data_IF_026067494328
#
_entry.id   IF_026067494328
#
_cell.length_a   1.000
_cell.length_b   1.000
_cell.length_c   1.000
_cell.angle_alpha   90.00
_cell.angle_beta   90.00
_cell.angle_gamma   90.00
#
_symmetry.space_group_name_H-M   'P 1'
#
loop_
_entity.id
_entity.type
_entity.pdbx_description
1 polymer ?
#
# COMPACT_ATOMS: atom_id res chain seq x y z
N UNK A 1 24.04 56.15 -13.53
CA UNK A 1 24.27 55.06 -12.90
C UNK A 1 23.65 55.22 -11.96
N UNK A 2 23.80 56.09 -10.90
CA UNK A 2 22.79 56.02 -9.95
C UNK A 2 21.05 56.00 -9.90
N UNK A 3 21.03 56.60 -11.03
CA UNK A 3 18.85 56.28 -11.03
C UNK A 3 18.36 54.96 -11.54
N UNK A 4 19.21 54.02 -12.29
CA UNK A 4 18.98 53.37 -12.74
C UNK A 4 18.78 52.41 -11.50
N UNK A 5 19.64 51.98 -10.19
CA UNK A 5 19.82 51.14 -9.33
C UNK A 5 18.01 51.68 -8.43
N UNK A 6 17.85 52.53 -8.70
CA UNK A 6 16.37 53.36 -7.93
C UNK A 6 15.26 52.12 -8.35
N UNK A 7 15.29 52.63 -10.08
CA UNK A 7 13.77 52.06 -10.54
C UNK A 7 13.98 50.40 -10.71
N UNK A 8 14.88 49.90 -10.23
CA UNK A 8 15.04 48.13 -10.00
C UNK A 8 14.94 47.95 -8.58
N UNK A 9 14.90 48.99 -8.14
CA UNK A 9 14.38 48.25 -6.36
C UNK A 9 13.03 48.66 -6.12
N UNK A 10 12.66 49.60 -6.59
CA UNK A 10 11.35 50.00 -6.59
C UNK A 10 10.00 48.78 -7.45
N UNK A 11 10.70 47.97 -8.15
CA UNK A 11 10.09 46.63 -9.27
C UNK A 11 10.38 45.59 -8.36
N UNK A 12 11.12 45.48 -7.48
CA UNK A 12 11.73 44.12 -6.22
C UNK A 12 10.41 44.65 -4.92
N UNK A 13 10.76 46.01 -4.72
CA UNK A 13 9.39 46.47 -3.75
C UNK A 13 8.09 45.57 -4.33
N UNK A 14 7.38 45.80 -5.40
CA UNK A 14 6.30 45.78 -5.88
C UNK A 14 6.33 44.32 -6.16
N UNK A 15 7.09 44.23 -6.34
CA UNK A 15 6.63 42.33 -6.86
C UNK A 15 7.09 41.49 -5.38
N UNK A 16 7.70 41.53 -4.13
CA UNK A 16 7.86 41.14 -3.11
C UNK A 16 6.48 41.95 -1.87
N UNK A 17 5.59 43.04 -2.31
CA UNK A 17 4.48 43.36 -1.77
C UNK A 17 3.27 42.18 -2.22
N UNK A 18 3.48 42.05 -4.27
CA UNK A 18 2.21 40.88 -4.25
C UNK A 18 2.46 39.79 -3.97
N UNK A 19 3.88 38.90 -4.07
CA UNK A 19 3.77 37.78 -3.80
C UNK A 19 3.71 37.03 -2.72
N UNK A 20 4.17 37.37 -1.39
CA UNK A 20 3.96 37.42 0.17
C UNK A 20 2.41 37.35 0.22
N UNK A 21 1.71 38.29 0.12
CA UNK A 21 -0.13 38.04 0.32
C UNK A 21 -0.78 36.80 -0.41
N UNK A 22 -0.23 36.87 -1.65
CA UNK A 22 -0.62 35.60 -2.43
C UNK A 22 -0.12 34.33 -1.88
N UNK A 23 1.38 34.00 -1.54
CA UNK A 23 1.65 32.74 -0.95
C UNK A 23 0.83 32.67 0.48
N UNK A 24 1.00 33.74 1.13
CA UNK A 24 0.51 33.66 2.31
C UNK A 24 -1.79 33.45 2.48
N UNK A 25 -1.95 33.85 1.17
CA UNK A 25 -3.39 33.47 0.87
C UNK A 25 -3.41 31.66 0.56
N UNK A 26 -2.91 31.75 -0.27
CA UNK A 26 -3.03 30.26 -1.01
C UNK A 26 -2.44 29.37 0.50
N UNK A 27 -1.60 29.47 1.43
CA UNK A 27 -1.32 28.84 2.32
C UNK A 27 -2.36 28.98 3.28
N UNK A 28 -3.10 29.80 3.73
CA UNK A 28 -4.70 29.76 4.38
C UNK A 28 -5.74 29.07 4.03
N UNK A 29 -6.19 29.07 2.47
CA UNK A 29 -6.61 28.15 1.47
C UNK A 29 -6.39 27.10 1.90
N UNK A 30 -5.26 26.05 1.67
CA UNK A 30 -4.66 24.68 1.80
C UNK A 30 -4.81 24.33 3.18
N UNK A 31 -4.96 25.29 4.16
CA UNK A 31 -5.27 24.78 5.55
C UNK A 31 -6.65 24.93 5.96
N UNK A 32 -8.04 25.68 5.06
CA UNK A 32 -9.13 25.19 5.72
C UNK A 32 -9.34 24.08 4.69
N UNK A 33 -8.94 23.41 3.78
CA UNK A 33 -9.10 22.56 2.89
C UNK A 33 -9.07 21.50 3.76
N UNK A 34 -7.88 21.54 4.53
CA UNK A 34 -6.95 20.01 4.90
C UNK A 34 -7.88 20.08 6.28
N UNK A 35 -8.12 21.45 6.81
CA UNK A 35 -9.48 21.34 8.79
C UNK A 35 -10.93 20.63 8.43
N UNK A 36 -11.04 21.20 7.12
CA UNK A 36 -12.45 20.84 6.79
C UNK A 36 -12.49 19.12 6.12
N UNK A 37 -11.59 18.59 5.39
CA UNK A 37 -10.89 17.20 5.24
C UNK A 37 -10.73 16.49 6.68
N UNK A 38 -10.26 16.94 7.54
CA UNK A 38 -10.18 16.29 8.62
C UNK A 38 -11.35 16.32 9.28
N UNK A 39 -12.14 17.67 9.61
CA UNK A 39 -13.71 17.25 10.44
C UNK A 39 -14.07 16.13 9.39
N UNK A 40 -14.25 16.21 8.23
CA UNK A 40 -15.23 15.31 7.21
C UNK A 40 -14.77 13.55 7.82
N UNK A 41 -13.00 13.71 7.64
CA UNK A 41 -12.70 12.04 8.28
C UNK A 41 -12.90 11.98 9.79
N UNK A 42 -13.10 12.78 10.80
CA UNK A 42 -13.58 12.48 12.17
C UNK A 42 -15.02 12.52 12.06
N UNK A 43 -15.73 13.12 11.16
CA UNK A 43 -17.05 12.72 11.26
C UNK A 43 -17.19 11.36 10.80
N UNK A 44 -16.74 11.08 9.78
CA UNK A 44 -16.62 9.54 9.01
C UNK A 44 -16.08 8.59 10.39
N UNK A 45 -15.11 8.94 10.63
CA UNK A 45 -14.46 7.92 11.81
C UNK A 45 -15.70 7.83 13.04
N UNK A 46 -16.32 8.84 13.49
CA UNK A 46 -17.10 8.71 14.35
C UNK A 46 -18.37 7.86 14.23
N UNK A 47 -18.78 7.87 13.05
CA UNK A 47 -20.04 7.82 12.41
C UNK A 47 -19.60 5.97 12.50
N UNK A 48 -18.64 6.12 11.35
CA UNK A 48 -18.75 4.78 10.91
C UNK A 48 -17.86 3.93 11.49
N UNK A 49 -16.21 4.22 12.05
CA UNK A 49 -15.22 3.42 12.68
C UNK A 49 -15.24 1.78 13.23
N UNK A 50 -16.33 1.86 14.23
CA UNK A 50 -16.33 0.95 15.20
C UNK A 50 -16.40 -0.08 14.84
N UNK A 51 -18.00 -0.15 13.73
CA UNK A 51 -18.01 -1.57 13.35
C UNK A 51 -17.65 -2.01 11.84
N UNK A 52 -17.28 -0.78 10.84
CA UNK A 52 -16.67 -1.44 9.86
C UNK A 52 -15.08 -1.60 9.91
N UNK A 53 -14.26 -1.11 11.31
CA UNK A 53 -13.31 -1.65 11.51
C UNK A 53 -13.15 -2.78 12.26
N UNK A 54 -14.21 -3.06 12.76
CA UNK A 54 -14.26 -4.63 13.95
C UNK A 54 -14.91 -5.83 12.56
N UNK A 55 -15.10 -5.34 11.23
CA UNK A 55 -15.69 -6.00 10.40
C UNK A 55 -14.46 -6.27 9.35
N UNK A 56 -13.45 -5.24 9.40
CA UNK A 56 -12.46 -5.33 8.81
C UNK A 56 -11.39 -6.32 9.51
N UNK A 57 -10.99 -6.53 10.70
CA UNK A 57 -10.43 -7.09 11.49
C UNK A 57 -10.90 -8.59 11.46
N UNK A 58 -12.05 -8.96 11.32
CA UNK A 58 -12.59 -10.61 11.38
C UNK A 58 -12.19 -10.81 10.37
N UNK A 59 -12.15 -9.71 8.83
CA UNK A 59 -11.42 -10.28 7.90
C UNK A 59 -10.21 -10.67 7.77
N UNK A 60 -9.17 -10.46 8.58
CA UNK A 60 -7.87 -10.87 8.80
C UNK A 60 -7.76 -11.87 9.49
N UNK A 61 -8.33 -11.74 10.46
CA UNK A 61 -8.29 -13.21 11.40
C UNK A 61 -8.78 -14.43 10.96
N UNK A 62 -10.08 -14.55 10.06
CA UNK A 62 -10.16 -15.67 8.96
C UNK A 62 -9.38 -15.96 8.02
N UNK A 63 -8.61 -15.00 7.19
CA UNK A 63 -7.43 -15.33 6.03
C UNK A 63 -6.65 -16.16 7.27
N UNK A 64 -6.38 -15.72 8.58
CA UNK A 64 -4.82 -15.88 8.87
C UNK A 64 -5.27 -17.61 9.32
N UNK A 65 -6.36 -18.17 9.98
CA UNK A 65 -7.12 -19.14 10.24
C UNK A 65 -6.83 -19.96 9.01
N UNK A 66 -7.36 -19.62 7.92
CA UNK A 66 -7.01 -20.21 6.78
C UNK A 66 -5.83 -20.35 6.32
N UNK A 67 -4.65 -19.77 6.21
CA UNK A 67 -3.05 -19.22 6.38
C UNK A 67 -2.67 -20.61 7.01
N UNK A 68 -3.15 -20.22 8.28
CA UNK A 68 -1.97 -21.06 9.33
C UNK A 68 -1.23 -20.22 9.76
N UNK A 69 -1.22 -19.76 11.45
CA UNK A 69 -0.89 -18.22 11.54
C UNK A 69 0.70 -18.20 12.06
N UNK A 70 1.22 -18.72 11.34
CA UNK A 70 2.87 -18.71 11.91
C UNK A 70 3.14 -17.44 11.66
N UNK A 71 2.68 -16.60 10.91
CA UNK A 71 3.15 -15.31 10.63
C UNK A 71 3.09 -13.88 10.68
N UNK A 72 2.24 -14.06 12.11
CA UNK A 72 1.86 -12.43 12.50
C UNK A 72 3.10 -11.75 12.91
N UNK A 73 3.97 -12.54 13.61
CA UNK A 73 5.32 -12.22 14.26
C UNK A 73 6.31 -11.38 12.84
N UNK A 74 6.60 -12.36 11.90
CA UNK A 74 7.13 -11.64 10.69
C UNK A 74 6.30 -9.85 10.24
N UNK A 75 5.25 -10.31 10.19
CA UNK A 75 4.25 -9.18 9.81
C UNK A 75 4.86 -7.91 10.44
N UNK A 76 4.19 -8.35 12.30
CA UNK A 76 4.57 -7.07 12.71
C UNK A 76 5.68 -6.42 12.75
N UNK A 77 6.90 -7.46 12.88
CA UNK A 77 8.25 -6.92 13.21
C UNK A 77 8.76 -5.99 11.64
N UNK A 78 8.01 -6.32 10.73
CA UNK A 78 8.02 -5.16 9.20
C UNK A 78 7.41 -4.47 9.33
N UNK A 79 6.10 -4.21 9.77
CA UNK A 79 5.44 -3.06 9.96
C UNK A 79 5.81 -2.38 11.12
N UNK A 80 6.51 -2.75 12.09
CA UNK A 80 7.12 -1.98 13.17
C UNK A 80 8.51 -1.27 13.19
N UNK A 81 9.88 -2.21 12.25
CA UNK A 81 10.24 -1.19 11.38
C UNK A 81 10.32 -0.30 11.06
N UNK A 82 8.85 -0.31 9.87
CA UNK A 82 8.75 0.79 9.10
C UNK A 82 7.95 1.90 9.75
N UNK A 83 7.17 1.57 10.92
CA UNK A 83 6.46 2.46 11.37
C UNK A 83 7.79 3.57 12.29
N UNK A 84 8.55 2.56 13.00
CA UNK A 84 10.31 3.53 13.50
C UNK A 84 10.94 3.88 12.65
N UNK A 85 11.10 3.76 11.36
CA UNK A 85 11.95 4.91 10.30
C UNK A 85 10.79 5.91 9.91
N UNK A 86 9.67 5.88 9.81
CA UNK A 86 8.53 7.43 9.41
C UNK A 86 8.62 8.24 10.68
N UNK A 87 8.47 7.15 12.00
CA UNK A 87 8.35 7.91 13.18
C UNK A 87 9.59 8.83 13.02
N UNK A 88 10.92 8.12 12.94
CA UNK A 88 12.53 8.72 13.26
C UNK A 88 12.35 9.99 12.14
N UNK A 89 11.62 9.93 10.90
CA UNK A 89 12.14 11.20 10.41
C UNK A 89 10.62 11.83 10.96
N UNK A 90 9.83 11.36 10.90
CA UNK A 90 8.44 12.65 11.58
C UNK A 90 9.38 13.60 12.84
N UNK A 91 10.33 12.65 13.81
CA UNK A 91 10.97 13.46 14.81
C UNK A 91 12.04 14.21 14.63
N UNK A 92 12.46 14.27 13.32
CA UNK A 92 13.55 14.93 13.25
C UNK A 92 13.63 16.26 12.65
N UNK A 93 12.32 16.11 11.75
CA UNK A 93 11.24 17.24 11.58
C UNK A 93 10.71 18.22 13.06
N UNK A 94 10.53 17.63 14.05
CA UNK A 94 10.28 18.26 15.25
C UNK A 94 11.27 19.12 15.59
N UNK A 95 12.18 18.82 15.99
CA UNK A 95 13.43 19.40 16.46
C UNK A 95 13.76 20.89 15.61
N UNK A 96 13.97 20.96 14.32
CA UNK A 96 13.67 21.98 13.56
C UNK A 96 13.07 23.39 14.16
N UNK A 97 11.39 22.43 14.39
CA UNK A 97 10.20 23.02 14.05
C UNK A 97 10.10 23.92 15.56
N UNK A 98 10.63 22.89 16.49
CA UNK A 98 10.89 23.94 18.01
C UNK A 98 11.87 24.90 18.06
N UNK A 99 12.78 24.88 17.65
CA UNK A 99 14.08 25.58 17.53
C UNK A 99 13.32 26.87 16.77
N UNK A 100 12.73 26.70 15.55
CA UNK A 100 12.18 27.68 14.89
C UNK A 100 10.81 28.78 15.54
N UNK A 101 10.16 27.69 16.37
CA UNK A 101 9.03 28.53 16.90
C UNK A 101 9.79 29.02 18.06
N UNK A 102 10.75 29.04 18.85
CA UNK A 102 10.96 29.45 19.63
C UNK A 102 11.52 31.26 19.14
N UNK A 103 12.23 31.24 17.79
CA UNK A 103 12.88 32.44 17.36
C UNK A 103 11.72 33.00 17.15
N UNK A 104 10.54 32.60 16.78
CA UNK A 104 8.96 32.84 16.35
C UNK A 104 8.43 34.29 17.08
N UNK A 105 8.70 33.25 18.53
CA UNK A 105 8.24 34.35 19.68
C UNK A 105 9.02 35.19 19.76
N UNK A 106 10.33 35.04 20.05
CA UNK A 106 10.96 35.93 20.39
C UNK A 106 10.94 37.42 19.32
N UNK A 107 10.62 37.49 17.75
CA UNK A 107 10.51 37.71 17.07
C UNK A 107 8.56 38.74 17.02
N UNK A 108 8.05 38.44 18.33
CA UNK A 108 6.70 38.93 18.37
C UNK A 108 5.79 38.62 17.25
N UNK A 109 5.82 37.55 16.97
CA UNK A 109 4.76 37.06 15.70
C UNK A 109 4.18 35.96 16.03
N UNK A 110 3.19 36.29 16.96
CA UNK A 110 1.74 34.84 17.40
C UNK A 110 1.38 34.85 16.21
N UNK A 111 0.66 35.04 15.18
CA UNK A 111 -0.11 34.98 13.85
C UNK A 111 0.64 33.38 13.43
N UNK A 112 2.40 34.01 12.79
CA UNK A 112 2.80 33.16 12.34
C UNK A 112 3.47 31.83 13.06
N UNK A 113 3.16 32.07 14.85
CA UNK A 113 3.56 30.75 15.24
C UNK A 113 1.91 29.59 15.62
N UNK A 114 0.94 30.85 15.14
CA UNK A 114 -0.07 29.86 15.02
C UNK A 114 -0.22 29.06 13.56
N UNK A 115 0.12 29.88 12.66
CA UNK A 115 0.21 29.06 10.96
C UNK A 115 0.68 28.31 11.44
N UNK A 116 2.86 28.37 11.84
CA UNK A 116 3.66 27.20 11.63
C UNK A 116 3.42 25.82 12.55
N UNK A 117 2.83 26.31 13.99
CA UNK A 117 2.39 24.94 14.62
C UNK A 117 0.96 24.27 13.79
N UNK A 118 0.18 24.79 13.28
CA UNK A 118 -1.07 24.04 11.74
C UNK A 118 -0.42 23.36 11.20
N UNK A 119 0.48 23.93 10.19
CA UNK A 119 1.59 22.99 9.61
C UNK A 119 1.97 21.73 9.87
N UNK A 120 2.35 22.15 10.56
CA UNK A 120 3.33 20.97 11.73
C UNK A 120 1.96 19.64 11.81
N UNK A 121 1.06 19.98 12.32
CA UNK A 121 0.35 19.07 13.01
C UNK A 121 -0.86 18.28 11.70
N UNK A 122 -0.58 19.21 10.25
CA UNK A 122 -0.96 18.84 9.54
C UNK A 122 -0.07 17.77 8.73
N UNK A 123 0.87 18.02 8.86
CA UNK A 123 1.92 17.04 8.64
C UNK A 123 2.39 15.63 9.36
N UNK A 124 2.32 15.96 10.84
CA UNK A 124 2.11 15.11 11.44
C UNK A 124 0.67 13.94 10.87
N UNK A 125 -0.30 14.21 10.80
CA UNK A 125 -1.22 13.56 10.50
C UNK A 125 -1.20 12.88 8.66
N UNK A 126 -0.73 13.70 8.05
CA UNK A 126 -0.57 12.74 7.11
C UNK A 126 0.85 12.04 7.00
N UNK A 127 2.13 11.65 7.61
CA UNK A 127 2.34 10.72 8.01
C UNK A 127 2.25 9.33 8.63
N UNK A 128 1.47 9.86 9.62
CA UNK A 128 0.43 8.96 10.13
C UNK A 128 -0.40 8.17 9.67
N UNK A 129 -1.29 8.82 8.14
CA UNK A 129 -1.78 8.03 7.50
C UNK A 129 -1.44 7.42 6.21
N UNK A 130 0.09 7.48 6.04
CA UNK A 130 1.02 6.58 5.16
C UNK A 130 2.01 5.87 6.20
N UNK A 131 1.52 5.71 7.31
CA UNK A 131 2.55 4.74 7.86
C UNK A 131 1.17 3.55 7.66
N UNK A 132 0.20 4.08 8.24
CA UNK A 132 -0.99 2.93 8.04
C UNK A 132 -1.83 2.80 7.15
N UNK A 133 -1.47 3.43 5.69
CA UNK A 133 -1.00 3.00 4.19
C UNK A 133 -0.35 1.44 4.36
N UNK A 134 1.34 1.95 4.60
CA UNK A 134 1.86 0.88 4.76
C UNK A 134 1.91 -0.16 5.13
N UNK A 135 1.37 -0.30 6.27
CA UNK A 135 0.78 -1.48 7.08
C UNK A 135 0.22 -2.20 6.55
N UNK A 136 -0.82 -1.43 5.81
CA UNK A 136 -1.94 -2.51 4.89
C UNK A 136 -1.45 -3.18 4.01
N UNK A 137 -0.58 -2.39 3.45
CA UNK A 137 -0.17 -2.93 1.95
C UNK A 137 0.98 -3.60 2.05
N UNK A 138 1.96 -3.69 3.25
CA UNK A 138 2.33 -4.83 3.81
C UNK A 138 1.98 -5.91 4.08
N UNK A 139 0.70 -5.91 4.83
CA UNK A 139 -0.10 -6.76 5.39
C UNK A 139 -0.64 -7.71 4.13
N UNK A 140 -1.02 -7.04 3.23
CA UNK A 140 -1.56 -7.76 1.86
C UNK A 140 -0.56 -8.25 0.88
N UNK A 141 0.83 -7.75 0.64
CA UNK A 141 1.62 -7.75 0.23
C UNK A 141 2.38 -9.28 1.09
N UNK A 142 2.32 -9.37 2.16
CA UNK A 142 2.88 -10.63 2.62
C UNK A 142 2.01 -11.44 2.74
N UNK A 143 0.61 -11.38 2.86
CA UNK A 143 -0.38 -12.60 2.84
C UNK A 143 -0.42 -13.11 1.33
N UNK A 144 -0.38 -12.36 0.21
CA UNK A 144 -0.03 -12.87 -1.23
C UNK A 144 0.98 -13.77 -1.32
N UNK A 145 2.31 -13.53 -0.99
CA UNK A 145 3.35 -13.97 -0.81
C UNK A 145 3.49 -15.83 0.05
N UNK A 146 2.74 -15.48 0.85
CA UNK A 146 2.11 -17.13 1.46
C UNK A 146 0.98 -17.93 0.54
N UNK A 147 0.20 -17.38 0.20
CA UNK A 147 -0.60 -17.60 -1.08
C UNK A 147 0.30 -18.27 -2.04
N UNK A 148 1.50 -17.92 -2.78
CA UNK A 148 2.18 -17.53 -3.89
C UNK A 148 2.66 -19.25 -3.59
N UNK A 149 3.83 -19.39 -2.22
CA UNK A 149 4.11 -20.09 -1.55
C UNK A 149 3.17 -21.73 -1.89
N UNK A 150 2.31 -21.82 -0.98
CA UNK A 150 1.13 -22.47 -1.12
C UNK A 150 0.70 -22.84 -1.92
N UNK A 151 0.16 -22.49 -2.90
CA UNK A 151 -0.28 -22.62 -4.32
C UNK A 151 1.06 -23.18 -5.25
N UNK A 152 2.22 -22.98 -5.17
CA UNK A 152 3.54 -23.59 -5.87
C UNK A 152 4.00 -24.87 -5.44
N UNK A 153 3.70 -25.03 -3.56
CA UNK A 153 3.52 -26.29 -3.40
C UNK A 153 2.16 -27.49 -3.92
N UNK A 154 1.27 -27.12 -4.43
CA UNK A 154 0.01 -27.52 -4.34
C UNK A 154 0.68 -27.87 -6.13
N UNK A 155 0.91 -27.03 -6.75
CA UNK A 155 1.27 -27.45 -8.52
C UNK A 155 2.67 -28.37 -8.08
N UNK A 156 3.73 -28.31 -7.72
CA UNK A 156 4.79 -28.90 -7.95
C UNK A 156 4.16 -30.72 -7.26
N UNK A 157 3.40 -30.33 -6.01
CA UNK A 157 2.65 -31.89 -6.20
C UNK A 157 2.14 -32.69 -6.96
N UNK A 158 1.42 -31.46 -7.89
CA UNK A 158 0.63 -32.09 -8.77
C UNK A 158 1.31 -32.64 -10.04
N UNK A 159 2.42 -32.09 -10.54
CA UNK A 159 3.72 -32.30 -11.46
C UNK A 159 4.08 -33.71 -11.00
N UNK A 160 4.31 -34.11 -9.91
CA UNK A 160 5.30 -34.66 -9.06
C UNK A 160 4.28 -36.02 -9.18
N UNK A 161 3.09 -35.81 -9.30
CA UNK A 161 2.30 -37.07 -9.16
C UNK A 161 1.95 -37.54 -10.73
N UNK A 162 2.07 -36.58 -11.65
CA UNK A 162 1.91 -37.30 -12.99
C UNK A 162 3.13 -37.73 -13.44
N UNK A 163 4.47 -37.18 -13.17
CA UNK A 163 5.57 -37.57 -13.74
C UNK A 163 6.01 -39.28 -13.07
N UNK A 164 5.16 -39.53 -12.04
CA UNK A 164 4.94 -40.95 -12.30
C UNK A 164 4.14 -41.83 -12.31
N UNK A 165 3.02 -41.29 -12.89
CA UNK A 165 2.14 -41.96 -13.73
C UNK A 165 2.27 -42.26 -15.42
N UNK A 166 3.26 -41.18 -15.70
CA UNK A 166 4.18 -41.12 -17.08
C UNK A 166 5.03 -41.03 -17.54
N UNK A 167 5.71 -42.60 -16.79
CA UNK A 167 6.79 -43.21 -16.25
C UNK A 167 7.14 -44.03 -17.87
N UNK A 168 7.16 -42.71 -19.09
CA UNK A 168 7.27 -43.25 -20.40
C UNK A 168 7.70 -42.61 -20.97
N UNK A 169 8.52 -41.39 -21.30
CA UNK A 169 9.72 -40.38 -22.13
C UNK A 169 9.38 -39.43 -22.05
N UNK A 170 9.04 -38.52 -20.96
CA UNK A 170 9.58 -37.09 -20.82
C UNK A 170 9.77 -36.18 -19.60
N UNK A 171 11.41 -36.24 -20.11
CA UNK A 171 12.34 -35.98 -18.99
C UNK A 171 13.56 -34.36 -19.05
N UNK A 172 12.45 -33.92 -19.74
CA UNK A 172 13.18 -32.37 -20.66
C UNK A 172 13.23 -31.11 -19.63
N UNK A 173 12.10 -30.81 -18.63
CA UNK A 173 11.85 -29.32 -18.18
C UNK A 173 12.91 -28.88 -16.54
N UNK A 174 12.94 -29.67 -16.11
CA UNK A 174 13.62 -29.09 -14.41
C UNK A 174 14.52 -30.08 -14.10
N UNK A 175 15.57 -29.84 -14.48
CA UNK A 175 17.31 -29.90 -14.09
C UNK A 175 17.50 -28.56 -13.46
N UNK A 176 17.27 -28.43 -12.70
CA UNK A 176 18.29 -27.13 -11.75
C UNK A 176 18.77 -28.11 -10.65
N UNK A 177 19.71 -28.04 -10.73
CA UNK A 177 20.98 -28.56 -9.19
C UNK A 177 20.84 -28.06 -8.64
N UNK A 178 19.72 -28.06 -7.22
CA UNK A 178 19.88 -28.07 -5.83
C UNK A 178 20.10 -29.24 -5.44
N UNK A 179 20.89 -29.69 -4.74
CA UNK A 179 21.18 -30.67 -3.65
C UNK A 179 20.26 -29.93 -2.45
N UNK A 180 19.50 -30.44 -1.63
CA UNK A 180 18.68 -30.33 -0.13
C UNK A 180 18.88 -31.74 -0.15
N UNK A 181 19.24 -31.77 1.16
CA UNK A 181 19.08 -32.45 2.01
C UNK A 181 17.53 -33.04 3.21
N UNK A 182 17.04 -33.79 2.76
CA UNK A 182 15.79 -34.06 2.26
C UNK A 182 15.83 -34.80 3.95
N UNK A 183 16.31 -35.12 5.26
CA UNK A 183 15.32 -34.91 5.95
C UNK A 183 13.68 -35.47 5.93
N UNK A 184 13.32 -36.75 6.42
CA UNK A 184 12.02 -36.95 5.96
C UNK A 184 11.09 -36.27 6.30
N UNK A 185 10.15 -35.37 5.51
CA UNK A 185 9.04 -34.87 5.56
C UNK A 185 7.90 -36.06 5.01
N UNK A 186 7.25 -36.05 5.91
CA UNK A 186 5.90 -36.63 5.90
C UNK A 186 4.96 -35.88 5.21
N UNK A 187 4.68 -36.52 3.58
CA UNK A 187 3.91 -36.15 2.43
C UNK A 187 3.03 -35.95 3.08
N UNK A 188 2.07 -35.02 3.05
CA UNK A 188 0.72 -35.05 3.16
C UNK A 188 -0.07 -35.49 2.58
N UNK A 189 -0.81 -36.80 3.27
CA UNK A 189 -1.38 -37.51 1.99
C UNK A 189 -3.15 -37.13 1.81
N UNK A 190 -2.85 -36.46 0.61
CA UNK A 190 -4.16 -35.76 -0.87
C UNK A 190 -3.87 -34.53 0.05
N UNK A 191 -3.60 -33.79 -1.14
CA UNK A 191 -4.15 -32.48 -1.40
C UNK A 191 -5.85 -32.52 -1.21
N UNK A 192 -6.59 -31.82 -0.98
CA UNK A 192 -7.97 -31.89 -1.28
C UNK A 192 -8.39 -30.91 -2.21
N UNK A 193 -9.55 -30.91 -3.02
CA UNK A 193 -10.37 -30.26 -3.56
C UNK A 193 -10.97 -28.66 -2.57
N UNK A 194 -10.60 -28.64 -1.36
CA UNK A 194 -11.05 -27.73 -0.58
C UNK A 194 -10.08 -27.37 -0.15
N UNK A 195 -8.79 -27.51 -0.22
CA UNK A 195 -7.95 -26.50 0.18
C UNK A 195 -7.68 -25.41 -0.67
N UNK A 196 -7.38 -25.76 -2.39
CA UNK A 196 -7.75 -24.81 -3.17
C UNK A 196 -9.16 -23.77 -3.27
N UNK A 197 -10.09 -24.36 -2.47
CA UNK A 197 -11.47 -23.87 -1.93
C UNK A 197 -11.25 -22.58 -1.68
N UNK A 198 -10.45 -23.00 -0.11
CA UNK A 198 -10.13 -21.81 0.41
C UNK A 198 -9.22 -21.18 0.29
N UNK A 199 -8.46 -21.14 -0.12
CA UNK A 199 -7.25 -20.70 -0.76
C UNK A 199 -7.83 -19.73 -2.29
N UNK A 200 -8.71 -19.94 -2.57
CA UNK A 200 -9.40 -18.96 -3.28
C UNK A 200 -10.50 -17.74 -2.64
N UNK A 201 -10.90 -18.34 -1.56
CA UNK A 201 -11.58 -17.48 -0.96
C UNK A 201 -10.94 -16.25 -0.25
N UNK A 202 -9.78 -16.90 0.37
CA UNK A 202 -8.70 -15.76 0.67
C UNK A 202 -8.31 -14.94 -0.11
N UNK A 203 -8.12 -15.84 -1.16
CA UNK A 203 -7.06 -14.36 -2.06
C UNK A 203 -8.73 -13.37 -2.62
N UNK A 204 -9.84 -13.64 -2.60
CA UNK A 204 -10.86 -12.74 -2.76
C UNK A 204 -11.12 -11.78 -1.69
N UNK A 205 -11.19 -12.55 -0.55
CA UNK A 205 -11.11 -11.65 0.72
C UNK A 205 -10.01 -10.28 0.63
N UNK A 206 -8.71 -10.65 0.38
CA UNK A 206 -7.95 -9.98 0.09
C UNK A 206 -7.77 -8.98 -1.03
N UNK A 207 -8.82 -9.48 -2.00
CA UNK A 207 -9.14 -8.61 -3.30
C UNK A 207 -10.18 -7.20 -2.47
N UNK A 208 -11.34 -8.00 -2.03
CA UNK A 208 -12.10 -6.64 -1.21
C UNK A 208 -11.52 -6.03 0.09
N UNK A 209 -10.41 -6.50 0.89
CA UNK A 209 -9.66 -5.17 1.30
C UNK A 209 -9.29 -4.40 0.82
N UNK A 210 -8.28 -4.79 -0.62
CA UNK A 210 -7.44 -4.29 -1.14
C UNK A 210 -8.85 -3.21 -2.14
N UNK A 211 -9.74 -2.90 -2.59
CA UNK A 211 -10.83 -2.37 -2.85
C UNK A 211 -11.12 -1.16 -1.10
N UNK A 212 -11.67 -1.97 -0.03
CA UNK A 212 -11.12 -1.10 0.75
C UNK A 212 -10.92 0.29 0.92
N UNK A 213 -9.29 -0.41 1.10
CA UNK A 213 -8.01 0.27 1.32
C UNK A 213 -8.32 1.21 0.20
N UNK A 214 -8.41 1.19 -0.93
CA UNK A 214 -8.59 2.23 -2.24
C UNK A 214 -9.39 3.11 -2.00
N UNK A 215 -10.84 2.68 -1.45
CA UNK A 215 -11.80 3.45 -1.44
C UNK A 215 -11.60 4.67 0.18
N UNK A 216 -10.75 4.01 0.70
CA UNK A 216 -10.57 5.20 1.87
C UNK A 216 -9.36 5.98 1.85
N UNK A 217 -8.30 5.46 1.09
CA UNK A 217 -6.50 5.91 1.18
C UNK A 217 -6.58 6.54 -0.41
N UNK A 218 -7.40 6.17 -1.05
CA UNK A 218 -6.86 6.90 -2.51
C UNK A 218 -7.27 8.24 -2.65
N UNK A 219 -8.48 8.71 -2.23
CA UNK A 219 -8.83 9.70 -2.22
C UNK A 219 -8.08 10.65 -1.44
N UNK A 220 -7.90 10.44 -0.04
CA UNK A 220 -7.22 10.94 0.82
C UNK A 220 -5.75 11.47 0.44
N UNK A 221 -4.90 10.55 -0.20
CA UNK A 221 -3.65 10.45 -0.83
C UNK A 221 -3.85 11.03 -1.87
N UNK A 222 -4.65 11.22 -3.15
CA UNK A 222 -4.87 12.41 -4.21
C UNK A 222 -4.94 13.70 -3.71
N UNK A 223 -6.00 14.17 -2.89
CA UNK A 223 -6.50 15.36 -2.31
C UNK A 223 -4.22 16.00 -1.51
N UNK A 224 -4.20 15.12 -0.72
CA UNK A 224 -3.09 15.57 -0.06
C UNK A 224 -1.85 16.13 -0.67
N UNK A 225 -1.65 15.07 -1.89
CA UNK A 225 -0.32 15.46 -2.70
C UNK A 225 -0.39 16.84 -3.52
N UNK A 226 -1.34 17.13 -3.90
CA UNK A 226 -1.64 18.19 -5.03
C UNK A 226 -1.60 19.62 -4.28
N UNK A 227 -1.88 19.52 -2.63
CA UNK A 227 -1.97 21.00 -1.96
C UNK A 227 -1.00 21.31 -1.15
N UNK A 228 -0.19 20.01 -0.90
CA UNK A 228 1.43 20.03 -0.13
C UNK A 228 2.53 20.95 -1.21
N UNK A 229 2.12 20.46 -2.43
CA UNK A 229 3.08 20.76 -3.55
C UNK A 229 3.13 22.02 -3.61
N UNK A 230 1.79 23.04 -3.48
CA UNK A 230 1.95 24.44 -3.83
C UNK A 230 2.86 25.24 -3.11
N UNK A 231 3.29 24.82 -2.03
CA UNK A 231 3.81 26.04 -1.14
C UNK A 231 5.20 25.68 -0.26
N UNK A 232 5.52 24.10 -0.68
CA UNK A 232 6.97 23.83 0.31
C UNK A 232 8.16 23.96 0.10
N UNK A 233 9.21 24.25 0.53
CA UNK A 233 10.64 23.93 0.45
C UNK A 233 11.27 22.65 0.75
N UNK A 234 11.98 22.56 -0.20
CA UNK A 234 12.92 21.66 -1.47
C UNK A 234 13.07 20.33 -0.31
N UNK A 235 13.13 20.07 1.37
CA UNK A 235 13.45 19.16 1.94
C UNK A 235 11.99 18.54 2.00
N UNK A 236 10.83 19.43 2.41
CA UNK A 236 9.55 18.80 2.02
C UNK A 236 9.32 17.79 0.90
N UNK A 237 9.97 18.70 0.23
CA UNK A 237 9.75 18.09 -1.58
C UNK A 237 10.87 16.71 -1.73
N UNK A 238 11.48 16.44 -0.90
CA UNK A 238 12.50 15.30 -1.14
C UNK A 238 11.66 14.47 -0.35
N UNK A 239 11.09 14.79 1.16
CA UNK A 239 10.60 13.67 1.83
C UNK A 239 9.56 13.16 1.55
N UNK A 240 8.25 14.04 0.60
CA UNK A 240 7.43 13.55 0.46
C UNK A 240 7.45 12.81 -0.94
N UNK A 241 8.80 12.97 -1.93
CA UNK A 241 9.19 12.06 -3.00
C UNK A 241 9.57 10.75 -2.48
N UNK A 242 9.87 10.69 -1.29
CA UNK A 242 10.72 9.32 -0.82
C UNK A 242 9.30 8.77 -0.32
N UNK A 243 8.22 9.30 0.20
CA UNK A 243 7.02 8.59 0.35
C UNK A 243 6.46 8.12 -0.48
N UNK A 244 6.55 8.95 -1.52
CA UNK A 244 5.49 8.11 -2.91
C UNK A 244 6.15 7.39 -3.12
N UNK A 245 7.98 7.88 -3.78
CA UNK A 245 8.24 6.29 -4.24
C UNK A 245 8.53 5.27 -3.36
N UNK A 246 8.09 4.90 -1.89
CA UNK A 246 8.11 4.23 -1.61
C UNK A 246 6.65 3.26 -1.65
N UNK A 247 5.78 4.03 -1.58
CA UNK A 247 4.34 3.66 -1.83
C UNK A 247 4.40 2.98 -2.93
N UNK A 248 4.69 3.60 -4.19
CA UNK A 248 4.69 3.04 -5.68
C UNK A 248 5.70 1.64 -5.67
N UNK A 249 6.80 1.84 -5.11
CA UNK A 249 7.68 0.60 -4.93
C UNK A 249 6.99 -0.46 -4.47
N UNK A 250 6.40 -0.12 -3.03
CA UNK A 250 5.50 -1.51 -2.76
C UNK A 250 4.14 -1.92 -3.44
N UNK A 251 3.88 -0.96 -3.86
CA UNK A 251 2.50 -1.37 -4.77
C UNK A 251 2.61 -1.99 -6.14
N UNK A 252 3.96 -1.88 -6.74
CA UNK A 252 4.57 -2.34 -7.82
C UNK A 252 5.12 -3.53 -7.28
N UNK A 253 5.49 -4.09 -6.28
CA UNK A 253 5.85 -5.39 -6.07
C UNK A 253 4.75 -6.33 -5.21
N UNK A 254 3.80 -6.03 -5.14
CA UNK A 254 2.67 -6.27 -4.95
C UNK A 254 1.73 -6.56 -6.13
N UNK A 255 1.42 -5.80 -6.96
CA UNK A 255 1.76 -6.56 -8.31
C UNK A 255 2.21 -7.39 -9.04
N UNK A 256 3.41 -7.15 -8.82
CA UNK A 256 4.09 -8.68 -9.23
C UNK A 256 4.24 -9.92 -8.91
N UNK A 257 3.52 -9.68 -7.47
CA UNK A 257 3.16 -10.94 -6.50
C UNK A 257 2.10 -11.64 -7.15
N UNK A 258 0.78 -10.79 -7.28
CA UNK A 258 -0.47 -10.92 -8.26
C UNK A 258 -0.33 -11.63 -9.12
N UNK A 259 0.55 -10.80 -10.49
CA UNK A 259 1.07 -11.75 -11.87
C UNK A 259 1.58 -12.62 -11.90
N UNK A 260 2.59 -13.37 -10.71
CA UNK A 260 3.05 -14.55 -10.70
C UNK A 260 1.65 -15.89 -10.18
N UNK A 261 1.13 -15.41 -9.38
CA UNK A 261 -0.22 -15.95 -8.77
C UNK A 261 -0.94 -16.29 -9.84
N UNK A 262 -1.30 -15.26 -10.80
CA UNK A 262 -2.24 -15.17 -11.72
C UNK A 262 -1.60 -16.84 -13.03
N UNK A 263 -0.13 -16.29 -13.33
CA UNK A 263 0.26 -17.00 -14.07
C UNK A 263 0.40 -18.52 -13.71
N UNK A 264 0.30 -18.84 -12.38
CA UNK A 264 0.34 -20.31 -11.98
C UNK A 264 -0.84 -20.63 -12.01
N UNK A 265 -1.95 -20.02 -11.57
CA UNK A 265 -3.33 -20.35 -11.88
C UNK A 265 -3.45 -21.24 -13.07
N UNK A 266 -2.93 -20.04 -13.99
CA UNK A 266 -3.42 -20.20 -15.43
C UNK A 266 -3.11 -21.36 -15.84
N UNK A 267 -1.57 -21.83 -15.48
CA UNK A 267 -0.95 -22.97 -15.56
C UNK A 267 -1.75 -24.15 -15.18
N UNK A 268 -1.90 -24.29 -14.28
CA UNK A 268 -3.27 -25.17 -13.04
C UNK A 268 -4.72 -25.34 -13.81
N UNK A 269 -5.07 -24.16 -14.75
CA UNK A 269 -6.24 -24.49 -15.71
C UNK A 269 -5.75 -25.06 -16.92
N UNK A 270 -4.31 -24.57 -17.61
CA UNK A 270 -4.22 -25.09 -18.63
C UNK A 270 -3.85 -26.09 -18.64
N UNK A 271 -3.16 -26.86 -17.59
CA UNK A 271 -3.25 -28.45 -17.82
C UNK A 271 -4.45 -29.52 -17.73
N UNK A 272 -4.85 -29.61 -19.18
CA UNK A 272 -5.85 -30.83 -19.66
C UNK A 272 -6.25 -31.41 -18.13
N UNK A 273 -5.25 -32.11 -17.35
CA UNK A 273 -5.43 -32.99 -16.41
C UNK A 273 -6.58 -33.03 -15.36
N UNK A 274 -6.95 -31.29 -14.90
CA UNK A 274 -8.10 -30.98 -13.81
C UNK A 274 -9.32 -30.79 -14.76
N UNK A 275 -9.16 -30.98 -16.45
CA UNK A 275 -10.45 -30.96 -17.32
C UNK A 275 -11.21 -32.29 -17.15
N UNK A 276 -10.45 -33.17 -16.98
CA UNK A 276 -11.01 -34.72 -17.26
C UNK A 276 -11.67 -35.06 -15.51
N UNK A 277 -11.54 -34.91 -14.43
CA UNK A 277 -11.75 -35.43 -13.19
C UNK A 277 -12.71 -34.27 -12.32
N UNK A 278 -13.31 -32.66 -12.80
CA UNK A 278 -13.38 -31.99 -12.03
C UNK A 278 -14.35 -30.75 -12.80
N UNK A 279 -15.75 -31.26 -13.61
CA UNK A 279 -16.52 -29.47 -13.76
C UNK A 279 -16.12 -28.60 -14.06
N UNK A 280 -16.73 -28.36 -15.56
CA UNK A 280 -16.95 -27.48 -16.77
C UNK A 280 -17.26 -25.89 -15.99
N UNK A 281 -17.47 -26.40 -14.71
CA UNK A 281 -18.62 -25.57 -13.92
C UNK A 281 -17.57 -24.44 -12.78
N UNK A 282 -16.31 -25.10 -13.45
CA UNK A 282 -15.36 -24.86 -12.01
C UNK A 282 -14.58 -24.12 -12.82
N UNK A 283 -14.11 -24.08 -14.22
CA UNK A 283 -13.34 -23.26 -14.79
C UNK A 283 -14.41 -22.11 -15.15
N UNK A 284 -15.29 -22.39 -15.28
CA UNK A 284 -16.17 -21.05 -15.50
C UNK A 284 -16.16 -20.53 -14.60
N UNK A 285 -15.91 -20.63 -13.60
CA UNK A 285 -16.10 -19.54 -12.10
C UNK A 285 -14.50 -19.26 -12.04
N UNK A 286 -13.88 -19.98 -12.14
CA UNK A 286 -12.47 -19.83 -12.40
C UNK A 286 -12.17 -18.38 -13.46
N UNK A 287 -13.13 -18.59 -14.63
CA UNK A 287 -12.64 -17.79 -15.50
C UNK A 287 -13.33 -16.59 -15.37
N UNK A 288 -14.56 -16.74 -15.05
CA UNK A 288 -15.20 -15.30 -14.20
C UNK A 288 -14.42 -14.80 -13.62
N UNK A 289 -13.70 -15.41 -12.27
CA UNK A 289 -13.09 -14.77 -11.58
C UNK A 289 -11.86 -13.75 -11.87
N UNK A 290 -10.50 -14.64 -13.23
CA UNK A 290 -10.10 -13.85 -14.21
C UNK A 290 -10.49 -12.78 -14.42
N UNK A 291 -11.87 -12.77 -15.14
CA UNK A 291 -12.60 -11.29 -16.26
C UNK A 291 -13.45 -10.47 -14.91
N UNK A 292 -13.48 -10.38 -13.86
CA UNK A 292 -13.88 -9.85 -12.57
C UNK A 292 -12.76 -9.06 -12.25
N UNK A 293 -11.59 -10.19 -12.82
CA UNK A 293 -10.18 -9.20 -11.78
C UNK A 293 -9.56 -8.03 -12.86
N UNK A 294 -9.57 -8.82 -14.19
CA UNK A 294 -9.13 -7.84 -14.62
C UNK A 294 -10.18 -6.13 -14.97
N UNK A 295 -11.36 -6.38 -15.14
CA UNK A 295 -12.32 -5.24 -14.90
C UNK A 295 -12.38 -4.32 -13.78
N UNK A 296 -12.36 -5.09 -12.77
CA UNK A 296 -11.71 -3.97 -11.18
C UNK A 296 -10.63 -3.29 -11.00
N UNK A 297 -9.38 -3.46 -12.13
CA UNK A 297 -8.03 -2.94 -11.71
C UNK A 297 -7.69 -1.63 -13.53
N UNK A 298 -8.70 -1.88 -14.82
CA UNK A 298 -8.31 -1.18 -15.57
C UNK A 298 -9.73 0.00 -15.26
N UNK A 299 -10.46 0.10 -14.22
CA UNK A 299 -11.36 1.24 -13.92
C UNK A 299 -10.10 1.97 -12.83
N UNK A 300 -9.45 1.15 -12.09
CA UNK A 300 -8.69 2.04 -11.10
C UNK A 300 -7.19 2.59 -11.81
N UNK A 301 -7.37 2.07 -13.15
CA UNK A 301 -5.83 3.04 -13.86
C UNK A 301 -6.64 4.64 -14.50
N UNK A 302 -8.01 5.15 -14.50
CA UNK A 302 -8.75 5.75 -14.95
C UNK A 302 -9.72 6.54 -14.05
N UNK A 303 -9.70 6.66 -13.23
CA UNK A 303 -10.27 7.56 -12.32
C UNK A 303 -8.97 8.24 -11.32
#
# INVERSE_FOLDING_TARGET
MSAFRIINSNKYLILYGCVVPTCFYMTLLTFLFEILMYIVDLGYLFRFSGLIYLNYFKIYDRIDQILGTTYNTIIKARVLKYTICLASSSCMFLIPATLFWFSLIEAGSMLFVILWSTVFIIRFKHSLTIIELCANIIQIEYRLKVIRVKLNDLYSFAINRFDRVNVGGIHWLYSSNHKENSRGMVLPSKITVTDLNKLQKCYLLLLEQNNHINQRFGVRSYSTSYLVRGISNTLNLIDMTAHVFTLVYRCEKAYEQRKDIISVLDHLIAHKTFSKYGNCKRRHKLFNFLNMFVTMFVHGRLT
#
